data_IF_284320686446
#
_entry.id   IF_284320686446
#
_cell.length_a   1.000
_cell.length_b   1.000
_cell.length_c   1.000
_cell.angle_alpha   90.00
_cell.angle_beta   90.00
_cell.angle_gamma   90.00
#
_symmetry.space_group_name_H-M   'P 1'
#
loop_
_entity.id
_entity.type
_entity.pdbx_description
1 polymer ?
#
# COMPACT_ATOMS: atom_id res chain seq x y z
N UNK A 1 14.09 -19.27 5.53
CA UNK A 1 14.95 -18.29 5.21
C UNK A 1 16.03 -18.55 5.05
N UNK A 2 17.17 -19.26 5.98
CA UNK A 2 18.54 -19.39 6.16
C UNK A 2 19.15 -20.45 4.95
N UNK A 3 18.27 -21.32 4.59
CA UNK A 3 19.07 -22.32 3.66
C UNK A 3 19.14 -21.46 2.27
N UNK A 4 18.27 -20.83 1.85
CA UNK A 4 17.81 -20.14 0.63
C UNK A 4 18.72 -18.99 0.55
N UNK A 5 19.23 -17.83 1.42
CA UNK A 5 20.25 -16.95 1.38
C UNK A 5 21.75 -17.47 1.53
N UNK A 6 21.61 -18.69 2.15
CA UNK A 6 23.00 -19.42 1.90
C UNK A 6 23.43 -19.79 0.35
N UNK A 7 22.61 -20.52 -0.01
CA UNK A 7 22.61 -21.56 -1.46
C UNK A 7 22.58 -19.97 -2.19
N UNK A 8 21.68 -18.93 -2.25
CA UNK A 8 21.58 -17.67 -3.21
C UNK A 8 22.78 -16.90 -3.51
N UNK A 9 23.91 -17.43 -2.13
CA UNK A 9 24.98 -16.53 -1.68
C UNK A 9 26.21 -17.34 -2.93
N UNK A 10 25.89 -18.24 -2.46
CA UNK A 10 26.78 -19.46 -3.07
C UNK A 10 26.71 -19.62 -4.96
N UNK A 11 25.45 -19.18 -5.14
CA UNK A 11 25.36 -19.50 -6.40
C UNK A 11 25.63 -18.14 -7.37
N UNK A 12 25.94 -16.74 -6.51
CA UNK A 12 26.17 -15.59 -7.16
C UNK A 12 27.51 -15.58 -6.95
N UNK A 13 28.27 -16.31 -6.00
CA UNK A 13 29.93 -16.41 -5.94
C UNK A 13 30.35 -17.19 -7.15
N UNK A 14 29.54 -18.03 -7.85
CA UNK A 14 29.76 -19.10 -8.83
C UNK A 14 30.36 -18.09 -9.64
N UNK A 15 29.48 -16.79 -10.09
CA UNK A 15 29.93 -16.21 -11.13
C UNK A 15 30.34 -15.08 -10.97
N UNK A 16 31.21 -15.11 -9.64
CA UNK A 16 32.37 -13.86 -8.90
C UNK A 16 31.18 -12.65 -8.83
N UNK A 17 29.78 -12.30 -8.75
CA UNK A 17 28.80 -11.60 -8.50
C UNK A 17 28.76 -11.74 -6.43
N UNK A 18 30.00 -10.73 -6.42
CA UNK A 18 29.61 -10.53 -4.98
C UNK A 18 29.04 -8.79 -4.39
N UNK A 19 27.63 -9.50 -3.50
CA UNK A 19 26.83 -8.41 -3.23
C UNK A 19 26.95 -8.73 -1.59
N UNK A 20 26.85 -7.05 -1.20
CA UNK A 20 26.50 -7.25 0.02
C UNK A 20 24.93 -6.56 0.70
N UNK A 21 24.65 -7.51 1.11
CA UNK A 21 23.05 -7.42 1.93
C UNK A 21 22.98 -7.48 3.11
N UNK A 22 22.11 -6.18 3.98
CA UNK A 22 21.06 -6.31 4.71
C UNK A 22 20.27 -7.38 5.31
N UNK A 23 20.40 -7.90 6.13
CA UNK A 23 20.33 -9.34 6.51
C UNK A 23 18.94 -9.12 7.70
N UNK A 24 18.59 -7.90 7.53
CA UNK A 24 17.68 -7.25 9.13
C UNK A 24 16.20 -7.00 7.90
N UNK A 25 15.53 -7.74 8.68
CA UNK A 25 13.96 -7.27 8.09
C UNK A 25 13.91 -6.19 8.57
N UNK A 26 12.90 -5.16 7.40
CA UNK A 26 12.66 -3.95 7.52
C UNK A 26 11.31 -4.44 7.92
N UNK A 27 10.66 -3.08 8.94
CA UNK A 27 9.37 -3.36 9.44
C UNK A 27 8.75 -4.49 10.22
N UNK A 28 9.29 -4.60 10.79
CA UNK A 28 9.10 -6.35 11.43
C UNK A 28 10.01 -5.77 12.74
N UNK A 29 9.04 -5.88 13.91
CA UNK A 29 9.83 -5.52 15.30
C UNK A 29 10.98 -6.31 15.83
N UNK A 30 10.56 -7.27 15.88
CA UNK A 30 11.80 -8.40 16.17
C UNK A 30 11.91 -9.42 14.99
N UNK A 31 12.68 -8.60 14.03
CA UNK A 31 13.19 -9.59 12.97
C UNK A 31 14.39 -10.90 13.37
N UNK A 32 13.78 -12.30 13.05
CA UNK A 32 15.34 -12.97 13.22
C UNK A 32 16.03 -12.31 11.08
N UNK A 33 17.55 -12.43 11.65
CA UNK A 33 18.44 -12.02 10.43
C UNK A 33 17.77 -13.32 9.50
N UNK A 34 17.40 -12.70 8.00
CA UNK A 34 17.34 -14.01 6.76
C UNK A 34 18.17 -15.22 6.83
N UNK A 35 19.14 -15.40 7.00
CA UNK A 35 20.31 -15.78 6.98
C UNK A 35 20.59 -16.60 8.47
N UNK A 36 20.17 -16.40 9.42
CA UNK A 36 19.77 -17.43 10.58
C UNK A 36 18.56 -17.80 11.27
N UNK A 37 17.23 -17.18 10.09
CA UNK A 37 15.87 -17.48 9.91
C UNK A 37 15.95 -18.99 9.60
N UNK A 38 15.49 -19.84 10.18
CA UNK A 38 15.37 -21.37 10.25
C UNK A 38 13.74 -21.65 10.86
N UNK A 39 13.39 -20.54 11.46
CA UNK A 39 11.86 -20.44 12.40
C UNK A 39 10.99 -20.83 10.76
N UNK A 40 11.11 -19.42 10.27
CA UNK A 40 9.69 -19.08 8.84
C UNK A 40 10.02 -20.11 7.91
N UNK A 41 9.38 -21.44 7.19
CA UNK A 41 9.87 -22.05 6.57
C UNK A 41 8.12 -22.64 5.99
N UNK A 42 6.99 -21.99 6.39
CA UNK A 42 5.70 -23.24 6.29
C UNK A 42 5.59 -22.67 5.02
N UNK A 43 4.88 -23.44 3.99
CA UNK A 43 4.11 -22.73 3.00
C UNK A 43 3.25 -23.99 2.50
N UNK A 44 1.79 -22.97 2.54
CA UNK A 44 0.46 -23.74 2.10
C UNK A 44 0.28 -23.36 0.94
N UNK A 45 0.00 -23.82 -0.22
CA UNK A 45 -0.37 -23.68 -1.40
C UNK A 45 -1.36 -23.08 -2.10
N UNK A 46 -2.52 -23.65 -0.80
CA UNK A 46 -4.09 -22.85 -0.67
C UNK A 46 -4.05 -21.56 -0.87
N UNK A 47 -3.25 -21.38 0.76
CA UNK A 47 -3.33 -20.03 1.39
C UNK A 47 -2.44 -19.18 0.30
N UNK A 48 -1.36 -19.60 -0.24
CA UNK A 48 -0.49 -18.96 -1.54
C UNK A 48 -1.17 -18.45 -2.70
N UNK A 49 -2.41 -19.21 -3.02
CA UNK A 49 -3.03 -19.44 -4.40
C UNK A 49 -3.81 -18.31 -3.97
N UNK A 50 -4.74 -18.35 -3.06
CA UNK A 50 -5.98 -17.33 -2.57
C UNK A 50 -5.37 -15.78 -2.59
N UNK A 51 -4.00 -15.78 -1.80
CA UNK A 51 -3.71 -14.53 -1.87
C UNK A 51 -2.84 -13.50 -3.11
N UNK A 52 -2.31 -15.09 -4.20
CA UNK A 52 -2.16 -14.16 -5.33
C UNK A 52 -3.61 -13.78 -6.07
N UNK A 53 -4.90 -14.56 -6.32
CA UNK A 53 -5.88 -13.98 -6.48
C UNK A 53 -6.26 -12.92 -6.23
N UNK A 54 -5.98 -12.78 -4.93
CA UNK A 54 -6.63 -11.14 -4.27
C UNK A 54 -5.69 -10.01 -4.75
N UNK A 55 -4.60 -10.54 -4.55
CA UNK A 55 -3.32 -9.08 -5.40
C UNK A 55 -3.76 -9.11 -6.85
N UNK A 56 -4.13 -9.86 -7.81
CA UNK A 56 -4.05 -10.05 -8.87
C UNK A 56 -5.83 -9.29 -9.14
N UNK A 57 -7.29 -9.72 -8.54
CA UNK A 57 -7.88 -8.45 -8.48
C UNK A 57 -7.75 -7.29 -8.18
N UNK A 58 -7.08 -6.96 -7.06
CA UNK A 58 -6.94 -5.86 -6.28
C UNK A 58 -6.05 -4.77 -7.54
N UNK A 59 -4.61 -5.28 -7.96
CA UNK A 59 -4.17 -4.88 -9.09
C UNK A 59 -4.97 -4.43 -9.92
N UNK A 60 -5.85 -5.20 -10.52
CA UNK A 60 -7.27 -4.53 -11.61
C UNK A 60 -7.82 -3.28 -11.39
N UNK A 61 -8.35 -3.26 -10.00
CA UNK A 61 -8.97 -2.15 -9.82
C UNK A 61 -8.03 -0.59 -9.28
N UNK A 62 -6.99 -0.94 -8.61
CA UNK A 62 -6.35 0.14 -8.23
C UNK A 62 -5.30 0.44 -9.56
N UNK A 63 -4.89 -0.27 -11.26
CA UNK A 63 -5.06 0.22 -12.33
C UNK A 63 -6.27 1.29 -12.88
N UNK A 64 -7.38 0.99 -12.54
CA UNK A 64 -8.62 1.85 -13.09
C UNK A 64 -8.74 3.03 -12.37
N UNK A 65 -8.36 2.65 -10.80
CA UNK A 65 -8.41 3.71 -10.44
C UNK A 65 -7.10 5.05 -10.75
N UNK A 66 -5.97 4.35 -10.45
CA UNK A 66 -4.74 4.91 -11.32
C UNK A 66 -4.74 6.14 -12.09
N UNK A 67 -5.56 5.07 -13.40
CA UNK A 67 -6.10 5.71 -14.58
C UNK A 67 -6.70 6.77 -15.02
N UNK A 68 -7.62 7.17 -13.52
CA UNK A 68 -8.50 8.10 -13.49
C UNK A 68 -7.13 9.55 -13.03
N UNK A 69 -6.20 9.79 -12.92
CA UNK A 69 -5.09 10.11 -12.45
C UNK A 69 -4.43 10.84 -13.05
N UNK A 70 -3.85 12.31 -13.94
CA UNK A 70 -2.91 12.32 -14.35
C UNK A 70 -1.97 12.87 -13.99
N UNK A 71 -1.83 13.51 -12.91
CA UNK A 71 -0.60 13.91 -12.05
C UNK A 71 0.66 12.95 -11.55
N UNK A 72 1.55 13.34 -10.95
CA UNK A 72 2.45 12.02 -10.71
C UNK A 72 1.86 10.76 -9.74
N UNK A 73 2.14 9.75 -10.13
CA UNK A 73 1.35 8.97 -9.31
C UNK A 73 2.30 7.50 -9.50
N UNK A 74 2.35 6.58 -8.19
CA UNK A 74 3.14 5.15 -8.64
C UNK A 74 2.66 4.16 -9.69
N UNK A 75 3.27 3.39 -10.43
CA UNK A 75 2.50 2.31 -10.01
C UNK A 75 1.61 1.34 -9.20
N UNK A 76 1.04 0.54 -9.59
CA UNK A 76 0.57 -0.28 -8.71
C UNK A 76 1.64 -1.18 -8.18
N UNK A 77 2.72 -1.27 -7.18
CA UNK A 77 3.87 -2.19 -6.63
C UNK A 77 3.62 -2.31 -4.93
N UNK A 78 3.89 -3.86 -4.93
CA UNK A 78 3.92 -4.67 -4.01
C UNK A 78 5.26 -4.34 -2.79
N UNK A 79 5.15 -3.87 -1.63
CA UNK A 79 6.31 -4.02 -0.48
C UNK A 79 6.39 -4.99 0.07
N UNK A 80 7.51 -5.53 0.18
CA UNK A 80 7.85 -6.48 0.79
C UNK A 80 7.96 -6.49 2.79
N UNK A 81 8.08 -5.11 3.30
CA UNK A 81 8.03 -5.16 4.58
C UNK A 81 7.08 -5.24 5.46
N UNK A 82 6.19 -5.01 4.99
CA UNK A 82 4.50 -4.69 5.47
C UNK A 82 3.36 -5.45 4.54
N UNK A 83 3.92 -6.46 3.88
CA UNK A 83 3.54 -7.63 2.27
C UNK A 83 2.17 -6.58 2.02
N UNK A 84 2.17 -5.31 1.31
CA UNK A 84 1.23 -4.75 1.10
C UNK A 84 1.48 -4.43 -0.47
N UNK A 85 0.21 -4.83 -0.95
CA UNK A 85 0.41 -3.66 -2.55
C UNK A 85 -0.43 -2.76 -2.31
N UNK A 86 0.31 -1.42 -3.46
CA UNK A 86 -0.32 0.39 -3.02
C UNK A 86 -0.02 0.60 -4.20
N UNK A 87 -0.96 1.78 -4.36
CA UNK A 87 -0.85 3.14 -5.23
C UNK A 87 -0.99 4.60 -4.39
N UNK A 88 0.09 5.58 -5.19
CA UNK A 88 0.14 6.39 -4.50
C UNK A 88 0.16 7.61 -5.47
N UNK A 89 -1.04 8.60 -5.12
CA UNK A 89 -1.15 10.03 -5.80
C UNK A 89 -0.34 10.74 -4.74
N UNK A 90 0.00 11.82 -5.76
CA UNK A 90 0.78 13.23 -5.07
C UNK A 90 0.60 14.41 -5.53
N UNK A 91 0.11 15.43 -4.69
CA UNK A 91 -0.34 16.23 -4.90
C UNK A 91 0.88 17.49 -6.07
N UNK A 92 2.07 17.13 -5.90
CA UNK A 92 3.08 18.12 -6.55
C UNK A 92 3.89 18.55 -5.19
N UNK A 93 2.89 19.15 -4.39
CA UNK A 93 3.95 19.92 -3.39
C UNK A 93 4.94 19.44 -2.33
N UNK A 94 5.69 19.60 -1.84
CA UNK A 94 6.34 19.51 -0.80
C UNK A 94 5.44 19.12 0.49
N UNK A 95 6.08 17.91 1.13
CA UNK A 95 5.31 17.59 2.75
C UNK A 95 6.63 17.87 3.91
N UNK A 96 5.99 18.29 4.76
CA UNK A 96 6.90 18.13 5.97
C UNK A 96 8.15 17.13 5.71
N UNK A 97 9.10 17.12 6.70
CA UNK A 97 10.13 15.82 6.86
C UNK A 97 9.03 15.04 7.86
N UNK A 98 9.31 13.77 7.02
CA UNK A 98 8.43 12.48 7.83
C UNK A 98 9.65 12.51 9.49
N UNK A 99 8.82 12.27 10.38
CA UNK A 99 9.59 11.71 11.65
C UNK A 99 10.84 10.68 11.42
N UNK A 100 10.16 9.48 11.18
CA UNK A 100 10.82 8.34 10.80
C UNK A 100 10.51 7.37 12.09
N UNK A 101 11.45 6.55 12.59
CA UNK A 101 11.21 5.79 13.68
C UNK A 101 10.47 4.30 13.09
N UNK A 102 10.52 3.72 11.95
CA UNK A 102 9.55 3.04 11.40
C UNK A 102 10.73 1.35 11.40
N UNK A 103 10.10 0.23 12.46
CA UNK A 103 11.32 -0.72 12.78
C UNK A 103 11.80 -1.20 11.59
N UNK A 104 13.28 -1.15 11.83
CA UNK A 104 14.24 -1.93 11.18
C UNK A 104 14.39 -0.89 9.53
N UNK A 105 13.71 -0.13 9.43
CA UNK A 105 13.84 1.09 8.05
C UNK A 105 14.81 1.90 8.52
N UNK A 106 15.30 2.35 7.52
CA UNK A 106 16.79 3.42 7.81
C UNK A 106 15.65 4.85 7.66
N UNK A 107 15.04 5.98 8.31
CA UNK A 107 14.88 6.98 8.55
C UNK A 107 14.95 7.62 7.17
N UNK A 108 15.92 7.24 6.66
CA UNK A 108 16.37 8.12 5.05
C UNK A 108 15.24 7.94 3.92
N UNK A 109 15.38 6.56 4.02
CA UNK A 109 14.27 5.83 3.20
C UNK A 109 12.88 6.48 3.24
N UNK A 110 12.64 6.50 4.42
CA UNK A 110 11.27 7.21 4.85
C UNK A 110 10.89 8.46 4.22
N UNK A 111 12.15 9.33 4.75
CA UNK A 111 12.00 10.77 4.57
C UNK A 111 11.88 10.55 2.54
N UNK A 112 12.24 10.05 2.14
CA UNK A 112 12.68 10.26 0.83
C UNK A 112 11.09 9.64 0.24
N UNK A 113 10.69 8.59 0.54
CA UNK A 113 9.62 7.70 0.34
C UNK A 113 8.12 9.06 0.33
N UNK A 114 8.00 9.84 1.57
CA UNK A 114 7.47 10.59 1.85
C UNK A 114 7.71 12.45 1.75
N UNK A 115 8.48 12.91 0.65
CA UNK A 115 9.21 14.24 0.80
C UNK A 115 8.24 14.84 0.16
N UNK A 116 6.96 14.25 -0.40
CA UNK A 116 5.96 15.16 -0.71
C UNK A 116 4.54 14.62 -0.37
N UNK A 117 3.63 15.36 -0.61
CA UNK A 117 2.49 15.44 -0.01
C UNK A 117 1.73 14.01 -0.56
N UNK A 118 1.67 13.02 -0.14
CA UNK A 118 0.38 11.82 -0.87
C UNK A 118 -0.55 11.78 -0.59
N UNK A 119 -1.29 11.00 -1.05
CA UNK A 119 -2.65 9.98 -1.20
C UNK A 119 -2.25 8.47 -1.40
N UNK A 120 -2.21 8.29 -0.30
CA UNK A 120 -1.39 6.51 -0.89
C UNK A 120 -2.90 5.41 0.29
N UNK A 121 -3.05 4.29 -1.08
CA UNK A 121 -4.03 3.07 -0.74
C UNK A 121 -3.65 2.05 -0.91
N UNK A 122 -4.08 0.95 -0.39
CA UNK A 122 -3.39 -0.18 -0.96
C UNK A 122 -4.39 -1.55 -0.04
N UNK A 123 -4.00 -3.08 -0.03
CA UNK A 123 -4.26 -3.97 0.72
C UNK A 123 -2.87 -4.64 1.08
N UNK A 124 -4.07 -5.56 2.66
CA UNK A 124 -3.12 -5.83 3.36
C UNK A 124 -3.76 -7.38 3.37
N UNK A 125 -2.84 -8.67 3.20
CA UNK A 125 -3.39 -9.79 3.66
C UNK A 125 -4.00 -9.84 5.32
N UNK A 126 -3.14 -8.94 5.90
CA UNK A 126 -3.55 -9.15 7.22
C UNK A 126 -2.46 -10.00 8.65
N UNK A 127 -2.42 -10.15 9.15
CA UNK A 127 -1.48 -11.02 10.05
C UNK A 127 -0.81 -9.92 10.79
N UNK A 128 -0.86 -8.73 11.09
CA UNK A 128 -0.36 -7.42 11.70
C UNK A 128 -1.16 -6.99 12.94
N UNK A 129 -1.00 -5.79 12.79
CA UNK A 129 -2.15 -4.57 13.61
C UNK A 129 -3.50 -4.90 13.22
N UNK A 130 -3.82 -5.05 11.65
CA UNK A 130 -5.05 -6.03 11.40
C UNK A 130 -5.14 -7.33 11.24
N UNK A 131 -5.80 -8.24 12.19
CA UNK A 131 -5.61 -9.04 12.01
C UNK A 131 -6.22 -10.00 10.53
N UNK A 132 -6.71 -9.18 9.85
CA UNK A 132 -7.76 -9.48 8.88
C UNK A 132 -7.26 -9.23 7.69
N UNK A 133 -7.44 -9.38 6.07
CA UNK A 133 -7.44 -8.76 4.96
C UNK A 133 -7.87 -7.55 5.00
N UNK A 134 -7.45 -6.49 4.61
CA UNK A 134 -8.57 -5.65 4.57
C UNK A 134 -7.94 -4.30 3.44
N UNK A 135 -8.22 -3.60 2.72
CA UNK A 135 -8.29 -2.34 2.03
C UNK A 135 -7.54 -1.14 3.23
N UNK A 136 -6.96 -0.02 2.61
CA UNK A 136 -6.87 0.88 3.44
C UNK A 136 -6.14 2.23 2.58
N UNK A 137 -6.52 3.49 3.17
CA UNK A 137 -6.33 4.52 2.34
C UNK A 137 -5.62 5.69 3.37
N UNK A 138 -4.30 6.25 3.31
CA UNK A 138 -4.07 7.59 3.89
C UNK A 138 -3.46 8.74 3.24
N UNK A 139 -3.26 9.76 4.50
CA UNK A 139 -2.56 11.00 3.46
C UNK A 139 -1.33 11.42 4.15
N UNK A 140 -0.71 12.07 3.86
CA UNK A 140 0.83 12.59 4.78
C UNK A 140 1.33 13.72 3.47
N UNK A 141 1.51 14.51 4.15
CA UNK A 141 0.89 14.62 5.86
C UNK A 141 -0.71 14.52 6.09
N UNK A 142 -1.26 13.97 7.22
CA UNK A 142 -2.65 14.10 6.92
C UNK A 142 -3.19 15.26 7.44
N UNK A 143 -4.24 15.84 6.30
CA UNK A 143 -5.11 17.03 5.91
C UNK A 143 -5.96 17.18 6.99
N UNK A 144 -6.59 18.42 7.63
CA UNK A 144 -7.42 18.58 8.21
C UNK A 144 -8.45 18.44 8.34
N UNK A 145 -9.50 17.73 8.92
CA UNK A 145 -10.59 17.19 8.06
C UNK A 145 -10.65 15.91 7.65
N UNK A 146 -9.80 15.02 7.38
CA UNK A 146 -9.42 13.72 6.65
C UNK A 146 -10.18 12.35 7.72
N UNK A 147 -9.69 12.57 8.95
CA UNK A 147 -10.16 11.49 9.72
C UNK A 147 -11.67 11.50 10.30
N UNK A 148 -12.23 13.03 9.84
CA UNK A 148 -13.99 13.10 10.22
C UNK A 148 -14.58 12.84 8.69
N UNK A 149 -14.03 12.65 7.57
CA UNK A 149 -14.67 12.39 6.22
C UNK A 149 -15.66 11.48 6.23
N UNK A 150 -16.83 11.66 5.56
CA UNK A 150 -17.40 10.45 5.27
C UNK A 150 -17.37 9.31 4.04
N UNK A 151 -16.98 8.28 4.49
CA UNK A 151 -16.33 7.68 3.41
C UNK A 151 -17.49 6.16 3.45
N UNK A 152 -17.46 5.68 1.94
CA UNK A 152 -18.25 4.65 1.91
C UNK A 152 -17.34 3.66 1.64
N UNK A 153 -17.84 2.40 1.28
CA UNK A 153 -19.23 1.98 1.80
C UNK A 153 -19.13 1.88 3.44
N UNK A 154 -20.37 2.02 3.51
CA UNK A 154 -20.49 2.17 5.20
C UNK A 154 -19.78 1.39 6.36
N UNK A 155 -19.21 0.18 5.57
CA UNK A 155 -18.35 -0.20 6.13
C UNK A 155 -16.98 -0.09 6.60
N UNK A 156 -16.28 1.13 5.91
CA UNK A 156 -15.01 1.68 5.76
C UNK A 156 -15.66 2.21 6.85
N UNK A 157 -13.98 2.53 7.69
CA UNK A 157 -13.95 3.43 8.96
C UNK A 157 -12.69 3.79 8.89
N UNK A 158 -12.26 4.99 10.05
CA UNK A 158 -11.11 5.76 9.85
C UNK A 158 -10.76 5.36 11.11
N UNK A 159 -9.48 4.40 11.15
CA UNK A 159 -8.79 3.67 12.36
C UNK A 159 -7.76 4.84 12.86
N UNK A 160 -7.99 5.31 14.30
CA UNK A 160 -6.98 6.16 14.86
C UNK A 160 -6.22 5.82 15.60
N UNK A 161 -5.77 4.50 15.29
CA UNK A 161 -4.12 3.96 16.29
C UNK A 161 -3.36 3.86 14.93
N UNK A 162 -3.81 3.47 13.54
CA UNK A 162 -3.46 3.60 12.24
C UNK A 162 -3.30 4.62 11.58
N UNK A 163 -3.77 5.86 12.00
CA UNK A 163 -4.17 6.80 11.16
C UNK A 163 -4.51 6.61 9.43
N UNK A 164 -5.74 5.87 9.61
CA UNK A 164 -6.08 5.24 8.14
C UNK A 164 -7.54 5.20 8.45
N UNK A 165 -8.18 5.62 6.97
CA UNK A 165 -9.40 4.75 6.59
C UNK A 165 -8.85 2.90 5.94
N UNK A 166 -9.84 2.18 6.49
CA UNK A 166 -10.02 0.93 6.52
C UNK A 166 -11.10 0.26 5.72
N UNK A 167 -10.89 -0.93 4.85
CA UNK A 167 -12.18 -1.41 4.39
C UNK A 167 -12.37 -3.20 4.50
N UNK A 168 -12.58 -3.37 5.21
CA UNK A 168 -12.29 -4.78 5.24
C UNK A 168 -12.46 -5.64 3.92
N UNK A 169 -11.65 -6.77 3.38
CA UNK A 169 -11.35 -7.26 2.38
C UNK A 169 -12.94 -8.19 1.75
N UNK A 170 -13.59 -8.64 2.97
CA UNK A 170 -14.90 -9.52 3.24
C UNK A 170 -15.96 -8.77 2.47
N UNK A 171 -16.47 -7.07 2.66
CA UNK A 171 -16.90 -6.75 2.34
C UNK A 171 -16.72 -6.12 1.12
N UNK A 172 -15.67 -5.94 -0.06
CA UNK A 172 -15.53 -6.07 -1.04
C UNK A 172 -16.02 -7.47 -1.49
N UNK A 173 -15.41 -8.34 -1.13
CA UNK A 173 -15.55 -10.06 -2.00
C UNK A 173 -17.02 -10.13 -1.49
N UNK A 174 -17.70 -9.90 -0.65
CA UNK A 174 -19.61 -10.49 -0.88
C UNK A 174 -20.23 -9.13 -1.32
N UNK A 175 -19.90 -8.00 -1.95
CA UNK A 175 -20.25 -7.15 -2.55
C UNK A 175 -21.03 -8.05 -3.98
N UNK A 176 -21.73 -7.33 -4.53
CA UNK A 176 -23.04 -7.27 -5.59
C UNK A 176 -21.86 -7.00 -6.75
N UNK A 177 -21.05 -5.97 -6.19
CA UNK A 177 -20.35 -5.41 -7.33
C UNK A 177 -19.45 -4.73 -6.55
N UNK A 178 -18.00 -6.31 -6.35
CA UNK A 178 -16.88 -5.88 -5.73
C UNK A 178 -15.75 -5.07 -6.52
N UNK A 179 -15.42 -4.27 -7.85
CA UNK A 179 -14.77 -3.68 -8.28
C UNK A 179 -15.48 -2.23 -7.95
N UNK A 180 -16.75 -2.20 -8.31
CA UNK A 180 -16.98 -0.91 -7.80
C UNK A 180 -17.48 -0.37 -6.43
N UNK A 181 -17.64 -1.57 -5.75
CA UNK A 181 -16.93 -1.52 -3.93
C UNK A 181 -15.99 -0.59 -3.46
N UNK A 182 -14.87 -1.19 -4.06
CA UNK A 182 -13.71 -1.33 -3.70
C UNK A 182 -13.30 0.28 -4.49
N UNK A 183 -13.54 0.39 -5.79
CA UNK A 183 -13.15 1.66 -6.38
C UNK A 183 -13.70 2.91 -5.69
N UNK A 184 -15.28 2.34 -5.66
CA UNK A 184 -15.81 4.07 -4.17
C UNK A 184 -14.88 3.85 -3.45
N UNK A 185 -14.55 3.16 -2.86
CA UNK A 185 -13.50 3.23 -1.36
C UNK A 185 -12.33 3.93 -1.89
N UNK A 186 -11.85 4.19 -2.74
CA UNK A 186 -10.37 4.22 -3.08
C UNK A 186 -10.77 5.88 -3.50
N UNK A 187 -11.59 5.82 -4.42
CA UNK A 187 -12.54 7.49 -5.10
C UNK A 187 -12.82 8.11 -3.58
N UNK A 188 -13.56 7.80 -2.67
CA UNK A 188 -14.34 9.01 -1.82
C UNK A 188 -13.02 8.72 -1.23
N UNK A 189 -12.15 8.25 -0.53
CA UNK A 189 -10.48 8.47 0.43
C UNK A 189 -9.66 9.36 -0.17
N UNK A 190 -9.83 9.03 -1.64
CA UNK A 190 -8.79 9.81 -2.06
C UNK A 190 -9.27 11.56 -2.37
N UNK A 191 -10.50 11.53 -2.70
CA UNK A 191 -11.15 12.66 -2.41
C UNK A 191 -11.52 13.17 -1.08
N UNK A 192 -11.65 12.93 -0.06
CA UNK A 192 -11.14 13.23 1.41
C UNK A 192 -9.63 13.82 1.69
N UNK A 193 -8.87 12.91 1.14
CA UNK A 193 -7.54 13.83 0.86
C UNK A 193 -7.10 14.83 0.30
N UNK A 194 -7.68 14.92 -1.00
CA UNK A 194 -7.25 16.15 -2.12
C UNK A 194 -8.25 17.01 -1.29
N UNK A 195 -8.98 17.01 -1.28
CA UNK A 195 -10.58 18.55 -0.77
C UNK A 195 -9.84 19.24 0.93
N UNK A 196 -9.48 17.97 1.35
CA UNK A 196 -8.97 18.60 2.45
C UNK A 196 -7.31 19.23 2.70
N UNK A 197 -6.78 18.87 1.90
CA UNK A 197 -5.34 19.26 1.72
C UNK A 197 -5.24 20.32 0.50
N UNK A 198 -6.66 20.74 -0.49
CA UNK A 198 -6.51 22.13 -1.10
C UNK A 198 -5.93 21.28 -2.36
N UNK A 199 -6.17 19.86 -3.02
CA UNK A 199 -4.75 19.87 -4.14
C UNK A 199 -5.61 20.55 -5.08
N UNK A 200 -4.97 21.21 -6.35
CA UNK A 200 -5.75 21.38 -7.35
C UNK A 200 -5.78 20.39 -8.20
N UNK A 201 -7.08 19.58 -7.96
CA UNK A 201 -8.17 17.95 -8.83
C UNK A 201 -7.71 18.76 -10.49
N UNK A 202 -8.16 19.72 -10.64
CA UNK A 202 -8.51 20.17 -11.88
C UNK A 202 -7.36 20.07 -12.59
N UNK A 203 -5.81 20.08 -12.48
CA UNK A 203 -4.76 19.94 -13.25
C UNK A 203 -4.35 18.11 -12.99
N UNK A 204 -5.27 17.47 -11.54
CA UNK A 204 -4.44 16.19 -11.23
C UNK A 204 -5.18 15.34 -11.69
N UNK A 205 -6.52 15.45 -12.49
CA UNK A 205 -7.40 14.31 -12.69
C UNK A 205 -8.10 14.55 -14.17
N UNK A 206 -8.19 13.71 -15.04
CA UNK A 206 -8.85 13.67 -15.63
C UNK A 206 -10.00 13.98 -15.97
N UNK A 207 -10.30 14.90 -16.97
CA UNK A 207 -11.68 15.85 -17.02
C UNK A 207 -12.65 14.39 -17.76
N UNK A 208 -13.65 14.16 -17.02
CA UNK A 208 -14.27 13.27 -17.50
C UNK A 208 -14.50 13.29 -19.24
N UNK A 209 -14.41 11.58 -19.73
CA UNK A 209 -14.51 11.59 -21.46
C UNK A 209 -16.11 11.93 -22.07
N UNK A 210 -15.82 12.73 -22.91
CA UNK A 210 -17.18 13.23 -23.62
C UNK A 210 -18.27 11.94 -24.32
N UNK A 211 -17.61 10.74 -24.28
CA UNK A 211 -18.27 9.38 -24.38
C UNK A 211 -19.06 8.63 -23.64
N UNK A 212 -19.85 9.29 -22.98
CA UNK A 212 -20.27 8.51 -21.34
C UNK A 212 -22.26 9.27 -21.25
N UNK A 213 -22.09 10.06 -22.03
CA UNK A 213 -23.42 10.96 -21.90
C UNK A 213 -24.07 10.48 -23.19
N UNK A 214 -24.56 9.10 -23.41
CA UNK A 214 -26.13 9.43 -24.07
C UNK A 214 -27.26 8.14 -23.26
#
# INVERSE_FOLDING_TARGET
MALFYRRLMEEMAKIDLRVDINKRPNEVPDPIPFDQDEAHHAYDREYANRFWRALVEADRVFKAFRGRFIGKCSPVHFFWGAPDLAVTRFSGRRAPEHPGGIPNLPDWVTREAYSHEVSSCGFWPGGGSVPYAAFYSYAYPEPTGFSEAEVRPGAAFYSGELREFVLPYDVVRESESPDDTLLDFLQITYEAAANSGKWDRNSLERRGDARGAV
#
